data_IF_371601423677
#
_entry.id   IF_371601423677
#
_cell.length_a   1.000
_cell.length_b   1.000
_cell.length_c   1.000
_cell.angle_alpha   90.00
_cell.angle_beta   90.00
_cell.angle_gamma   90.00
#
_symmetry.space_group_name_H-M   'P 1'
#
loop_
_entity.id
_entity.type
_entity.pdbx_description
1 polymer ?
#
# COMPACT_ATOMS: atom_id res chain seq x y z
N UNK A 1 -1.24 12.67 14.58
CA UNK A 1 -1.05 12.36 13.18
C UNK A 1 0.23 12.91 12.72
N UNK A 2 0.48 11.53 11.89
CA UNK A 2 1.80 12.03 11.27
C UNK A 2 1.17 11.96 9.65
N UNK A 3 1.97 12.76 8.65
CA UNK A 3 1.97 12.96 7.49
C UNK A 3 2.02 11.63 7.01
N UNK A 4 1.02 10.73 5.72
CA UNK A 4 1.69 9.44 4.86
C UNK A 4 2.12 10.27 3.74
N UNK A 5 3.09 9.81 3.09
CA UNK A 5 3.36 10.49 1.76
C UNK A 5 3.93 9.10 0.71
N UNK A 6 3.42 9.13 -0.30
CA UNK A 6 3.93 8.45 -0.99
C UNK A 6 5.11 8.34 -1.89
N UNK A 7 5.91 7.17 -2.24
CA UNK A 7 6.90 7.36 -2.67
C UNK A 7 6.62 7.27 -4.55
N UNK A 8 7.32 7.70 -5.48
CA UNK A 8 6.94 7.64 -6.70
C UNK A 8 6.87 6.03 -7.15
N UNK A 9 8.01 5.11 -6.53
CA UNK A 9 8.48 3.51 -6.87
C UNK A 9 7.09 3.17 -6.09
N UNK A 10 6.78 3.25 -5.00
CA UNK A 10 5.52 2.81 -4.15
C UNK A 10 3.63 2.93 -5.19
N UNK A 11 3.82 4.06 -5.94
CA UNK A 11 2.79 4.50 -6.73
C UNK A 11 3.15 3.48 -7.78
N UNK A 12 4.16 3.25 -8.40
CA UNK A 12 4.26 2.53 -9.51
C UNK A 12 4.17 0.88 -9.48
N UNK A 13 4.60 0.41 -8.39
CA UNK A 13 4.09 -1.00 -7.86
C UNK A 13 2.43 -0.97 -7.58
N UNK A 14 1.84 0.12 -6.84
CA UNK A 14 0.73 -0.03 -7.09
C UNK A 14 -0.43 -0.21 -8.28
N UNK A 15 0.04 0.69 -9.29
CA UNK A 15 -0.19 0.37 -10.92
C UNK A 15 0.07 -0.90 -11.48
N UNK A 16 1.52 -1.51 -11.60
CA UNK A 16 2.12 -2.99 -11.90
C UNK A 16 1.03 -3.61 -10.89
N UNK A 17 1.07 -3.73 -9.82
CA UNK A 17 0.14 -4.90 -9.05
C UNK A 17 -1.62 -4.62 -9.97
N UNK A 18 -1.95 -3.46 -9.98
CA UNK A 18 -3.26 -3.76 -10.16
C UNK A 18 -3.54 -3.95 -11.37
N UNK A 19 -2.50 -3.43 -12.66
CA UNK A 19 -2.67 -4.37 -14.21
C UNK A 19 -2.09 -5.26 -14.19
N UNK A 20 -1.53 -5.85 -13.68
CA UNK A 20 -1.41 -7.87 -13.80
C UNK A 20 -2.85 -7.81 -13.10
N UNK A 21 -3.33 -8.17 -11.95
CA UNK A 21 -5.06 -8.14 -11.58
C UNK A 21 -5.77 -7.95 -12.28
N UNK A 22 -6.14 -7.14 -13.04
CA UNK A 22 -7.00 -6.44 -14.03
C UNK A 22 -7.29 -7.75 -15.48
N UNK A 23 -6.01 -8.27 -15.57
CA UNK A 23 -6.34 -8.83 -16.75
C UNK A 23 -7.54 -10.31 -16.53
N UNK A 24 -7.21 -10.71 -15.35
CA UNK A 24 -8.02 -11.83 -14.55
C UNK A 24 -9.52 -11.45 -14.26
N UNK A 25 -9.49 -10.25 -13.21
CA UNK A 25 -10.61 -10.03 -12.38
C UNK A 25 -10.68 -8.10 -12.36
N UNK A 26 -11.12 -7.32 -12.92
CA UNK A 26 -11.25 -5.66 -12.91
C UNK A 26 -11.59 -5.31 -11.35
N UNK A 27 -13.05 -6.83 -11.02
CA UNK A 27 -13.18 -6.40 -9.84
C UNK A 27 -12.21 -6.55 -8.53
N UNK A 28 -11.42 -7.61 -8.47
CA UNK A 28 -10.35 -7.84 -7.42
C UNK A 28 -9.01 -6.93 -7.91
N UNK A 29 -8.94 -6.07 -8.99
CA UNK A 29 -7.90 -5.18 -9.22
C UNK A 29 -8.58 -3.66 -7.91
N UNK A 30 -9.64 -3.45 -8.35
CA UNK A 30 -10.39 -2.76 -7.72
C UNK A 30 -10.55 -2.89 -6.27
N UNK A 31 -10.83 -3.56 -6.05
CA UNK A 31 -10.71 -4.41 -4.31
C UNK A 31 -9.05 -3.71 -3.42
N UNK A 32 -8.06 -4.37 -4.10
CA UNK A 32 -7.00 -4.73 -4.12
C UNK A 32 -6.58 -3.23 -3.87
N UNK A 33 -6.91 -2.08 -4.83
CA UNK A 33 -6.43 -0.47 -4.98
C UNK A 33 -7.09 0.08 -3.40
N UNK A 34 -8.39 -0.33 -3.30
CA UNK A 34 -9.33 0.16 -2.44
C UNK A 34 -8.83 0.07 -0.45
N UNK A 35 -8.53 -1.58 -0.52
CA UNK A 35 -7.77 -2.05 0.26
C UNK A 35 -6.26 -1.50 1.10
N UNK A 36 -5.31 -1.24 -0.09
CA UNK A 36 -4.62 -0.32 0.46
C UNK A 36 -4.46 1.43 0.83
N UNK A 37 -5.84 2.06 0.35
CA UNK A 37 -6.02 3.41 0.61
C UNK A 37 -6.58 3.67 1.64
N UNK A 38 -7.43 2.19 2.26
CA UNK A 38 -8.10 2.28 3.73
C UNK A 38 -7.19 1.61 4.55
N UNK A 39 -6.59 1.33 4.29
CA UNK A 39 -5.10 1.02 5.40
C UNK A 39 -4.29 1.87 5.49
N UNK A 40 -3.93 2.79 4.64
CA UNK A 40 -3.13 3.98 4.79
C UNK A 40 -3.55 4.80 5.67
N UNK A 41 -4.66 5.36 5.95
CA UNK A 41 -5.42 6.06 6.47
C UNK A 41 -5.46 5.80 8.32
N UNK A 42 -4.81 4.51 8.34
CA UNK A 42 -4.76 4.12 9.96
C UNK A 42 -2.99 4.26 10.37
N UNK A 43 -2.27 4.69 9.09
CA UNK A 43 -1.12 4.80 10.08
C UNK A 43 -0.31 6.42 9.77
N UNK A 44 -1.43 7.13 9.90
CA UNK A 44 -1.49 8.42 10.58
C UNK A 44 -1.50 9.13 11.70
N UNK A 45 -2.52 7.84 12.10
CA UNK A 45 -3.30 7.84 13.65
C UNK A 45 -1.58 6.55 14.60
N UNK A 46 -1.31 5.92 14.10
CA UNK A 46 -0.56 4.60 14.32
C UNK A 46 0.39 3.97 13.32
N UNK A 47 1.22 4.63 13.51
CA UNK A 47 2.69 4.68 12.24
C UNK A 47 3.20 3.22 12.58
N UNK A 48 3.16 2.86 13.86
CA UNK A 48 3.39 1.28 14.49
C UNK A 48 2.98 -0.05 14.41
N UNK A 49 1.86 -0.06 13.72
CA UNK A 49 0.38 -0.74 13.33
C UNK A 49 1.33 -2.59 12.88
N UNK A 50 2.36 -1.70 11.79
CA UNK A 50 2.87 -2.82 10.87
C UNK A 50 3.50 -3.76 11.71
N UNK A 51 3.87 -4.86 11.46
CA UNK A 51 5.16 -5.72 11.55
C UNK A 51 6.45 -4.67 11.14
N UNK A 52 7.35 -5.09 12.04
CA UNK A 52 9.01 -4.14 11.69
C UNK A 52 9.27 -5.62 10.63
N UNK A 53 10.05 -4.63 9.63
CA UNK A 53 10.73 -5.40 8.61
C UNK A 53 11.97 -6.55 9.38
N UNK A 54 11.80 -7.20 8.33
CA UNK A 54 13.27 -8.49 8.77
C UNK A 54 14.55 -7.97 8.76
N UNK A 55 14.69 -6.95 8.14
CA UNK A 55 16.01 -6.51 8.02
C UNK A 55 16.50 -5.41 8.60
N UNK A 56 17.58 -5.78 9.72
CA UNK A 56 18.10 -4.63 10.50
C UNK A 56 18.21 -3.61 9.74
N UNK A 57 17.81 -2.31 10.45
CA UNK A 57 18.30 -0.95 9.52
C UNK A 57 17.73 -0.97 8.24
N UNK A 58 16.24 -1.29 7.92
CA UNK A 58 15.57 -0.97 6.78
C UNK A 58 14.60 -0.09 7.14
N UNK A 59 14.47 0.29 8.35
CA UNK A 59 13.15 0.76 8.98
C UNK A 59 12.50 2.55 8.15
#
# INVERSE_FOLDING_TARGET
MMKVVWFTLAIRDVELVKDYIIQDNPQAAQKMVSKIKNKLLLLSEQPGIGRSGRVPNTK
#
